data_IF_030568987411
#
_entry.id   IF_030568987411
#
_cell.length_a   1.000
_cell.length_b   1.000
_cell.length_c   1.000
_cell.angle_alpha   90.00
_cell.angle_beta   90.00
_cell.angle_gamma   90.00
#
_symmetry.space_group_name_H-M   'P 1'
#
loop_
_entity.id
_entity.type
_entity.pdbx_description
1 polymer ?
#
# COMPACT_ATOMS: atom_id res chain seq x y z
N UNK A 1 22.51 0.48 11.19
CA UNK A 1 21.38 -0.23 10.81
C UNK A 1 20.32 -0.04 11.58
N UNK A 2 19.02 0.83 11.27
CA UNK A 2 17.77 1.03 12.36
C UNK A 2 17.24 -0.48 12.83
N UNK A 3 17.28 -0.70 14.01
CA UNK A 3 16.73 -2.20 14.37
C UNK A 3 15.22 -1.26 14.67
N UNK A 4 14.03 -1.72 14.33
CA UNK A 4 13.09 -1.08 14.62
C UNK A 4 12.70 -1.29 16.10
N UNK A 5 12.58 -0.10 16.80
CA UNK A 5 12.33 0.15 18.16
C UNK A 5 11.20 -0.53 18.76
N UNK A 6 11.25 -1.49 19.56
CA UNK A 6 10.31 -2.39 20.47
C UNK A 6 9.45 -1.41 20.50
N UNK A 7 7.61 -1.56 19.99
CA UNK A 7 6.75 -0.81 20.55
C UNK A 7 6.18 0.14 19.41
N UNK A 8 7.20 0.34 18.60
CA UNK A 8 6.98 1.79 17.97
C UNK A 8 6.82 1.38 16.30
N UNK A 9 5.70 1.20 15.58
CA UNK A 9 5.32 0.89 14.31
C UNK A 9 5.41 1.97 13.27
N UNK A 10 6.36 1.46 12.13
CA UNK A 10 7.10 2.81 11.01
C UNK A 10 6.00 2.11 9.77
N UNK A 11 6.37 3.27 8.97
CA UNK A 11 5.74 2.98 7.48
C UNK A 11 7.29 2.71 6.67
N UNK A 12 7.19 1.22 6.13
CA UNK A 12 8.83 0.89 5.51
C UNK A 12 8.34 1.46 3.67
N UNK A 13 6.68 1.22 3.34
CA UNK A 13 6.50 1.92 2.09
C UNK A 13 5.16 1.16 1.72
N UNK A 14 4.79 1.07 0.29
CA UNK A 14 3.21 0.31 -0.45
C UNK A 14 4.17 -0.84 -1.28
N UNK A 15 3.47 -2.38 -0.84
CA UNK A 15 3.66 -3.46 -1.74
C UNK A 15 2.06 -3.24 -2.35
N UNK A 16 2.23 -3.90 -3.58
CA UNK A 16 1.16 -4.02 -4.44
C UNK A 16 0.54 -5.59 -4.06
N UNK A 17 -0.49 -5.77 -4.55
CA UNK A 17 -1.18 -7.27 -4.53
C UNK A 17 -0.60 -7.88 -5.44
N UNK A 18 -0.82 -8.02 -6.57
CA UNK A 18 0.28 -8.80 -8.06
C UNK A 18 1.38 -8.91 -7.22
N UNK A 19 2.56 -8.03 -6.65
CA UNK A 19 3.67 -8.85 -6.06
C UNK A 19 3.46 -9.57 -5.16
N UNK A 20 2.66 -9.80 -3.50
CA UNK A 20 2.09 -10.74 -3.16
C UNK A 20 1.57 -12.01 -3.66
N UNK A 21 0.89 -11.69 -4.69
CA UNK A 21 0.60 -12.63 -5.57
C UNK A 21 1.36 -13.74 -6.29
N UNK A 22 2.13 -13.05 -6.97
CA UNK A 22 3.38 -13.67 -7.79
C UNK A 22 4.24 -14.59 -6.89
N UNK A 23 4.46 -14.11 -5.08
CA UNK A 23 5.46 -14.29 -4.77
C UNK A 23 4.85 -15.80 -4.05
N UNK A 24 3.74 -15.79 -3.87
CA UNK A 24 2.99 -16.86 -3.10
C UNK A 24 2.85 -17.85 -4.38
N UNK A 25 2.42 -17.62 -5.88
CA UNK A 25 2.59 -18.60 -6.57
C UNK A 25 3.87 -19.14 -6.38
N UNK A 26 4.67 -18.53 -6.75
CA UNK A 26 6.15 -18.81 -7.09
C UNK A 26 6.68 -19.66 -5.59
N UNK A 27 5.98 -20.07 -4.52
CA UNK A 27 6.33 -20.46 -3.13
C UNK A 27 8.04 -20.32 -2.74
N UNK A 28 7.95 -18.47 -3.21
CA UNK A 28 9.25 -17.83 -2.63
C UNK A 28 8.91 -17.52 -1.04
N UNK A 29 9.39 -18.32 -0.23
CA UNK A 29 9.67 -18.31 0.89
C UNK A 29 11.11 -18.68 1.24
N UNK A 30 10.69 -18.03 2.27
CA UNK A 30 12.54 -18.09 3.49
C UNK A 30 12.37 -18.75 4.81
N UNK A 31 12.94 -19.42 4.96
CA UNK A 31 12.98 -20.51 6.28
C UNK A 31 13.42 -19.01 7.49
N UNK A 32 14.00 -18.70 7.49
CA UNK A 32 14.48 -17.53 7.99
C UNK A 32 14.42 -16.44 7.76
N UNK A 33 14.26 -15.48 9.16
CA UNK A 33 14.27 -13.90 9.18
C UNK A 33 15.48 -13.47 8.32
N UNK A 34 15.82 -13.30 6.84
CA UNK A 34 16.61 -12.48 6.44
C UNK A 34 16.32 -11.23 5.33
N UNK A 35 17.26 -10.21 4.72
CA UNK A 35 17.24 -9.45 3.95
C UNK A 35 17.65 -10.05 2.89
N UNK A 36 16.68 -10.13 1.63
CA UNK A 36 16.72 -10.69 0.15
C UNK A 36 17.86 -9.31 -0.68
N UNK A 37 18.94 -9.87 -1.20
CA UNK A 37 19.41 -8.52 -2.30
C UNK A 37 18.42 -8.16 -3.75
N UNK A 38 18.53 -6.84 -4.15
CA UNK A 38 17.94 -6.42 -5.18
C UNK A 38 18.31 -7.88 -6.33
N UNK A 39 19.35 -8.46 -6.70
CA UNK A 39 19.76 -9.00 -7.71
C UNK A 39 19.13 -10.39 -7.79
N UNK A 40 18.67 -11.27 -6.24
CA UNK A 40 18.19 -12.47 -6.17
C UNK A 40 16.88 -12.19 -6.73
N UNK A 41 15.96 -11.01 -6.18
CA UNK A 41 14.44 -10.91 -6.70
C UNK A 41 14.18 -10.41 -8.20
N UNK A 42 15.30 -9.69 -8.83
CA UNK A 42 15.23 -9.25 -10.26
C UNK A 42 15.25 -10.63 -10.95
N UNK A 43 16.28 -11.71 -10.84
CA UNK A 43 16.67 -13.26 -11.40
C UNK A 43 15.27 -13.91 -11.11
N UNK A 44 14.66 -14.02 -9.70
CA UNK A 44 13.28 -14.61 -9.72
C UNK A 44 11.96 -14.14 -10.12
N UNK A 45 11.83 -12.81 -10.33
CA UNK A 45 10.45 -12.17 -10.96
C UNK A 45 11.12 -11.38 -12.57
N UNK A 46 10.00 -11.67 -12.92
CA UNK A 46 10.12 -10.61 -14.67
C UNK A 46 9.05 -9.16 -13.93
N UNK A 47 9.58 -8.30 -14.62
CA UNK A 47 8.27 -6.87 -14.99
C UNK A 47 7.15 -7.70 -15.32
N UNK A 48 7.29 -8.26 -15.72
CA UNK A 48 5.61 -8.56 -16.90
C UNK A 48 4.84 -9.27 -15.84
N UNK A 49 5.43 -10.79 -15.07
CA UNK A 49 4.77 -11.17 -13.62
C UNK A 49 4.68 -10.43 -13.03
N UNK A 50 5.18 -9.49 -12.04
CA UNK A 50 4.83 -8.46 -11.14
C UNK A 50 3.66 -7.55 -11.54
N UNK A 51 3.82 -7.08 -12.68
CA UNK A 51 2.51 -6.52 -13.48
C UNK A 51 1.18 -7.00 -13.63
N UNK A 52 0.89 -8.43 -13.66
CA UNK A 52 0.01 -9.48 -13.98
C UNK A 52 -1.28 -9.24 -12.43
N UNK A 53 -2.19 -8.82 -13.25
CA UNK A 53 -3.38 -8.54 -11.74
C UNK A 53 -4.35 -9.69 -11.70
N UNK A 54 -4.22 -10.75 -12.87
CA UNK A 54 -5.53 -12.19 -13.23
C UNK A 54 -4.67 -12.89 -12.47
N UNK A 55 -4.67 -12.85 -10.70
CA UNK A 55 -4.43 -13.56 -10.16
C UNK A 55 -5.32 -14.08 -9.03
N UNK A 56 -6.06 -14.82 -9.20
CA UNK A 56 -6.97 -15.54 -7.68
C UNK A 56 -5.65 -15.90 -6.86
N UNK A 57 -5.77 -15.72 -5.52
CA UNK A 57 -5.58 -16.44 -4.46
C UNK A 57 -6.65 -17.36 -3.93
N UNK A 58 -7.57 -17.65 -4.57
CA UNK A 58 -8.60 -18.45 -3.88
C UNK A 58 -7.99 -20.10 -4.63
N UNK A 59 -7.39 -20.15 -5.53
CA UNK A 59 -6.99 -21.66 -5.71
C UNK A 59 -5.59 -22.00 -4.91
N UNK A 60 -5.06 -21.16 -4.46
CA UNK A 60 -3.66 -20.75 -3.97
C UNK A 60 -3.88 -21.82 -2.37
N UNK A 61 -3.58 -23.30 -1.85
CA UNK A 61 -3.23 -24.12 -1.05
C UNK A 61 -1.42 -23.99 -0.82
N UNK A 62 -1.56 -23.66 0.83
CA UNK A 62 -0.19 -23.37 1.39
C UNK A 62 -0.52 -24.64 2.31
N UNK A 63 0.44 -25.17 2.88
CA UNK A 63 0.70 -26.37 3.54
C UNK A 63 1.41 -25.55 4.93
N UNK A 64 0.94 -26.23 6.07
CA UNK A 64 1.45 -25.87 7.29
C UNK A 64 2.31 -25.25 7.43
N UNK A 65 3.66 -26.23 6.57
CA UNK A 65 5.00 -25.92 6.86
C UNK A 65 5.47 -24.29 6.07
N UNK A 66 4.76 -24.14 5.31
CA UNK A 66 4.45 -22.85 4.51
C UNK A 66 4.05 -21.79 4.85
N UNK A 67 3.19 -22.02 5.76
CA UNK A 67 2.53 -20.81 6.92
C UNK A 67 3.33 -20.49 7.85
N UNK A 68 4.52 -21.34 8.24
CA UNK A 68 5.26 -21.22 8.96
C UNK A 68 6.47 -20.08 8.46
N UNK A 69 6.81 -19.81 7.16
CA UNK A 69 7.71 -19.60 6.57
C UNK A 69 7.75 -17.98 6.41
N UNK A 70 8.99 -17.33 6.07
CA UNK A 70 8.84 -16.11 5.98
C UNK A 70 8.71 -15.31 4.17
N UNK A 71 7.82 -14.26 3.89
CA UNK A 71 8.18 -13.50 2.49
C UNK A 71 9.05 -12.12 2.85
N UNK A 72 10.23 -12.36 2.48
CA UNK A 72 10.90 -10.71 2.15
C UNK A 72 10.26 -10.06 1.43
N UNK A 73 9.90 -8.65 1.84
CA UNK A 73 8.98 -7.92 0.93
C UNK A 73 9.94 -6.74 0.54
N UNK A 74 11.24 -6.23 1.16
CA UNK A 74 11.86 -5.32 0.93
C UNK A 74 12.03 -5.03 -0.93
N UNK A 75 12.32 -6.30 -1.74
CA UNK A 75 12.20 -5.96 -2.77
C UNK A 75 11.72 -5.37 -3.99
N UNK A 76 10.07 -6.00 -3.28
CA UNK A 76 8.97 -5.70 -3.58
C UNK A 76 8.45 -4.37 -3.44
N UNK A 77 8.78 -3.45 -2.35
CA UNK A 77 8.22 -2.34 -1.81
C UNK A 77 8.60 -0.90 -2.64
N UNK A 78 7.44 -0.73 -2.47
CA UNK A 78 7.74 1.03 -2.70
C UNK A 78 8.00 1.71 -1.66
N UNK A 79 9.41 2.30 -1.50
CA UNK A 79 9.90 2.65 -0.33
C UNK A 79 9.46 4.36 0.01
N UNK A 80 9.26 4.79 -1.25
CA UNK A 80 8.83 6.64 -1.53
C UNK A 80 7.16 6.27 -2.05
N UNK A 81 6.25 5.75 -1.68
CA UNK A 81 4.78 5.96 -1.53
C UNK A 81 4.46 7.71 -1.33
N UNK A 82 3.82 8.34 -2.14
CA UNK A 82 3.13 9.37 -2.18
C UNK A 82 2.10 9.39 -0.94
N UNK A 83 2.24 10.43 -0.14
CA UNK A 83 1.73 10.92 1.52
C UNK A 83 1.32 12.17 1.32
N UNK A 84 -0.11 11.82 2.15
CA UNK A 84 -0.17 13.37 2.75
C UNK A 84 -0.74 13.47 4.06
N UNK A 85 -1.02 14.73 4.61
CA UNK A 85 -0.70 15.24 6.34
C UNK A 85 -3.01 14.64 6.08
N UNK A 86 -2.84 14.33 7.34
CA UNK A 86 -4.31 14.25 7.46
C UNK A 86 -5.37 15.64 7.33
N UNK A 87 -4.53 17.04 7.77
CA UNK A 87 -5.49 17.83 8.28
C UNK A 87 -5.18 18.47 6.55
N UNK A 88 -4.71 17.95 4.86
CA UNK A 88 -4.59 18.33 4.14
C UNK A 88 -6.16 18.44 3.42
N UNK A 89 -6.81 19.82 2.60
CA UNK A 89 -8.17 19.55 2.06
C UNK A 89 -8.04 18.77 1.39
N UNK A 90 -9.50 17.93 0.72
CA UNK A 90 -9.67 17.19 -0.08
C UNK A 90 -9.66 17.64 -1.30
N UNK A 91 -9.83 18.98 -2.03
CA UNK A 91 -9.42 19.85 -2.75
C UNK A 91 -7.79 19.36 -3.43
N UNK A 92 -6.98 19.47 -2.70
CA UNK A 92 -5.76 19.55 -2.96
C UNK A 92 -5.30 17.61 -2.91
N UNK A 93 -5.63 17.10 -2.26
CA UNK A 93 -5.52 15.73 -2.48
C UNK A 93 -6.06 15.09 -3.24
N UNK A 94 -7.42 15.56 -4.31
CA UNK A 94 -7.96 15.46 -5.44
C UNK A 94 -6.79 15.93 -6.67
N UNK A 95 -6.04 17.28 -6.57
CA UNK A 95 -5.21 17.72 -7.38
C UNK A 95 -4.29 16.92 -7.51
N UNK A 96 -3.53 16.75 -6.62
CA UNK A 96 -2.00 15.90 -6.42
C UNK A 96 -2.44 14.24 -6.96
N UNK A 97 -3.59 13.64 -6.52
CA UNK A 97 -3.58 12.02 -7.33
C UNK A 97 -4.12 12.26 -8.83
N UNK A 98 -4.77 13.34 -9.01
CA UNK A 98 -4.74 12.91 -10.55
C UNK A 98 -3.65 13.88 -11.43
N UNK A 99 -2.44 14.79 -10.87
CA UNK A 99 -1.96 15.33 -11.39
C UNK A 99 -0.25 14.14 -11.55
N UNK A 100 0.01 13.60 -10.12
CA UNK A 100 0.69 12.49 -10.38
C UNK A 100 0.22 10.95 -10.79
N UNK A 101 -1.26 10.94 -11.16
CA UNK A 101 -1.84 9.97 -11.76
C UNK A 101 -1.89 8.22 -10.75
N UNK A 102 -1.73 8.98 -9.09
CA UNK A 102 -1.82 7.79 -8.35
C UNK A 102 -2.94 6.58 -8.79
N UNK A 103 -2.81 5.75 -8.04
CA UNK A 103 -3.73 4.45 -7.03
C UNK A 103 -4.18 4.70 -6.07
N UNK A 104 -2.66 4.96 -4.77
CA UNK A 104 -3.09 5.13 -3.22
C UNK A 104 -2.27 6.23 -3.29
N UNK A 105 -2.24 6.53 -2.42
CA UNK A 105 -2.17 7.87 -1.79
C UNK A 105 -2.07 7.72 -0.05
N UNK A 106 -1.28 7.46 0.79
CA UNK A 106 -1.23 7.27 2.49
C UNK A 106 -1.18 8.79 2.43
N UNK A 107 -2.24 9.08 3.98
CA UNK A 107 -2.88 9.48 5.08
C UNK A 107 -2.09 9.37 5.93
N UNK A 108 -0.95 10.41 6.62
CA UNK A 108 -0.47 10.42 7.75
C UNK A 108 -0.56 11.34 8.41
N UNK A 109 -0.75 11.42 10.26
CA UNK A 109 -1.20 12.56 10.98
C UNK A 109 -0.43 13.24 10.97
N UNK A 110 -1.47 14.43 11.48
CA UNK A 110 -0.52 15.86 11.66
C UNK A 110 0.91 15.42 12.75
N UNK A 111 0.69 15.21 13.68
CA UNK A 111 1.93 14.96 14.72
C UNK A 111 2.27 13.31 14.43
N UNK A 112 3.37 13.53 14.89
CA UNK A 112 4.20 12.19 14.65
C UNK A 112 4.70 11.91 16.25
N UNK A 113 4.55 10.33 16.58
CA UNK A 113 5.41 9.82 18.15
C UNK A 113 5.70 9.20 17.99
N UNK A 114 5.99 7.71 19.49
CA UNK A 114 6.32 6.73 19.13
C UNK A 114 5.08 5.96 19.64
N UNK A 115 3.46 6.05 20.24
CA UNK A 115 2.55 5.96 20.79
C UNK A 115 1.45 6.11 19.28
N UNK A 116 1.73 7.39 17.96
CA UNK A 116 0.90 7.66 17.16
C UNK A 116 1.09 6.80 15.51
N UNK A 117 0.51 6.17 14.98
CA UNK A 117 0.32 5.04 14.25
C UNK A 117 0.90 6.25 13.12
N UNK A 118 1.76 5.61 11.85
CA UNK A 118 2.39 5.87 11.34
C UNK A 118 1.67 6.21 9.86
N UNK A 119 0.51 5.65 9.93
CA UNK A 119 -0.40 5.95 8.91
C UNK A 119 -1.53 5.47 9.21
N UNK A 120 -2.64 6.81 9.30
CA UNK A 120 -3.88 6.64 9.52
C UNK A 120 -5.31 7.00 8.51
N UNK A 121 -4.91 6.54 7.50
CA UNK A 121 -5.53 5.87 6.19
C UNK A 121 -5.02 6.33 4.85
N UNK A 122 -5.88 5.06 3.83
CA UNK A 122 -5.31 5.23 2.23
C UNK A 122 -6.28 6.27 1.39
N UNK A 123 -6.43 6.50 0.46
CA UNK A 123 -6.80 7.46 -0.45
C UNK A 123 -7.03 6.62 -1.60
N UNK A 124 -7.75 6.08 -2.25
CA UNK A 124 -7.74 5.71 -3.71
C UNK A 124 -8.49 6.69 -4.62
N UNK A 125 -8.64 5.96 -5.84
CA UNK A 125 -9.39 6.79 -6.56
C UNK A 125 -11.15 6.34 -6.81
N UNK A 126 -11.54 5.61 -5.78
CA UNK A 126 -12.85 5.69 -5.50
C UNK A 126 -13.33 6.40 -4.40
N UNK A 127 -12.30 6.88 -3.41
CA UNK A 127 -13.12 7.95 -2.48
C UNK A 127 -12.87 9.17 -2.87
N UNK A 128 -11.67 9.22 -3.94
CA UNK A 128 -11.92 10.74 -4.35
C UNK A 128 -13.15 11.09 -5.39
N UNK A 129 -14.00 10.05 -6.11
CA UNK A 129 -15.27 10.14 -6.68
C UNK A 129 -16.20 11.43 -6.06
N UNK A 130 -16.58 12.25 -6.75
CA UNK A 130 -17.12 13.65 -6.60
C UNK A 130 -18.83 12.70 -5.50
N UNK A 131 -19.18 11.74 -5.81
CA UNK A 131 -20.20 11.20 -5.21
C UNK A 131 -19.66 10.39 -3.92
N UNK A 132 -19.08 9.90 -3.96
CA UNK A 132 -18.46 9.41 -2.24
C UNK A 132 -17.93 10.77 -1.79
N UNK A 133 -17.23 11.44 -2.29
CA UNK A 133 -16.81 12.89 -1.28
C UNK A 133 -18.07 13.09 -0.73
N UNK A 134 -19.29 13.88 -1.26
CA UNK A 134 -20.46 14.47 -0.93
C UNK A 134 -21.03 12.85 0.00
N UNK A 135 -21.30 11.81 -0.32
CA UNK A 135 -21.40 10.91 0.94
C UNK A 135 -20.57 11.19 1.97
N UNK A 136 -19.01 11.44 2.35
CA UNK A 136 -18.28 11.31 3.57
C UNK A 136 -18.49 12.66 4.00
N UNK A 137 -18.65 13.59 3.26
CA UNK A 137 -19.29 15.21 3.70
C UNK A 137 -21.13 15.47 2.87
N UNK A 138 -21.73 14.61 3.88
CA UNK A 138 -22.96 15.61 3.38
C UNK A 138 -23.83 16.65 3.48
N UNK A 139 -22.90 17.54 4.85
CA UNK A 139 -23.00 19.40 4.76
C UNK A 139 -22.12 19.57 3.14
N UNK A 140 -21.33 19.38 2.30
CA UNK A 140 -21.47 20.43 1.42
C UNK A 140 -22.43 20.38 0.35
N UNK A 141 -22.31 21.53 -0.35
CA UNK A 141 -23.67 22.12 -0.86
C UNK A 141 -23.76 21.22 -2.38
N UNK A 142 -24.82 20.56 -2.51
CA UNK A 142 -24.69 19.56 -3.77
C UNK A 142 -25.20 20.78 -4.81
N UNK A 143 -23.91 21.21 -5.60
CA UNK A 143 -24.58 22.03 -7.08
C UNK A 143 -25.26 21.29 -8.28
N UNK A 144 -26.00 20.05 -7.33
CA UNK A 144 -26.79 19.11 -8.75
C UNK A 144 -28.21 20.19 -8.34
N UNK A 145 -28.32 20.76 -7.65
CA UNK A 145 -29.42 21.45 -6.89
C UNK A 145 -29.57 22.60 -7.08
N UNK A 146 -29.35 23.14 -8.84
CA UNK A 146 -30.23 24.81 -9.33
C UNK A 146 -30.74 24.34 -10.10
N UNK A 147 -32.06 25.33 -9.38
CA UNK A 147 -33.51 25.36 -10.14
C UNK A 147 -33.24 25.84 -11.55
#
# INVERSE_FOLDING_TARGET
MDRPRPGVSELHGLVLRSHLVAVIRKRWFLQERRRTEEWEAREMFSSTELAEKDGSIDDMELTPEEMEMYIDLHPFTNTTPYTVVETMSVAKAVVLFRTCALRHMLIIPKFQGPEIAPIVGILTRQDLRGHNILGAFPHLPNKKKRH
#
